data_IF_604743109635
#
_entry.id   IF_604743109635
#
_cell.length_a   1.000
_cell.length_b   1.000
_cell.length_c   1.000
_cell.angle_alpha   90.00
_cell.angle_beta   90.00
_cell.angle_gamma   90.00
#
_symmetry.space_group_name_H-M   'P 1'
#
loop_
_entity.id
_entity.type
_entity.pdbx_description
1 polymer ?
#
# COMPACT_ATOMS: atom_id res chain seq x y z
N UNK A 1 4.89 -12.47 -1.81
CA UNK A 1 4.99 -12.14 -3.26
C UNK A 1 4.60 -10.86 -3.24
N UNK A 2 4.81 -9.96 -4.16
CA UNK A 2 4.97 -8.54 -4.32
C UNK A 2 4.90 -8.58 -5.95
N UNK A 3 4.18 -7.15 -5.87
CA UNK A 3 3.58 -6.60 -7.12
C UNK A 3 4.09 -5.38 -7.14
N UNK A 4 5.31 -4.76 -7.83
CA UNK A 4 5.77 -3.01 -8.17
C UNK A 4 5.48 -2.36 -9.32
N UNK A 5 5.14 -1.06 -9.03
CA UNK A 5 5.14 -0.23 -10.11
C UNK A 5 6.25 1.67 -9.55
N UNK A 6 6.52 1.66 -10.89
CA UNK A 6 7.45 2.71 -10.75
C UNK A 6 6.71 4.06 -11.92
N UNK A 7 6.34 5.23 -10.94
CA UNK A 7 6.08 6.24 -11.52
C UNK A 7 7.19 7.39 -11.99
N UNK A 8 6.85 8.50 -12.85
CA UNK A 8 7.89 9.34 -12.83
C UNK A 8 6.83 10.88 -12.75
N UNK A 9 7.70 11.77 -12.41
CA UNK A 9 7.13 13.59 -12.23
C UNK A 9 7.16 13.55 -13.89
N UNK A 10 6.35 14.67 -14.40
CA UNK A 10 6.84 15.46 -15.70
C UNK A 10 8.04 15.25 -15.93
N UNK A 11 8.84 15.97 -15.43
CA UNK A 11 10.08 16.33 -15.89
C UNK A 11 11.11 15.40 -15.56
N UNK A 12 10.55 13.91 -15.51
CA UNK A 12 11.78 12.91 -15.12
C UNK A 12 12.65 12.95 -14.10
N UNK A 13 12.45 14.16 -13.64
CA UNK A 13 13.64 14.36 -11.95
C UNK A 13 13.32 13.72 -11.09
N UNK A 14 11.83 12.99 -10.73
CA UNK A 14 11.76 12.22 -9.92
C UNK A 14 10.92 11.06 -10.12
N UNK A 15 11.07 10.07 -9.05
CA UNK A 15 10.40 8.65 -9.13
C UNK A 15 9.72 8.25 -7.93
N UNK A 16 8.48 7.81 -7.92
CA UNK A 16 8.18 6.87 -6.88
C UNK A 16 8.10 5.55 -7.21
N UNK A 17 8.61 4.45 -6.57
CA UNK A 17 8.58 3.06 -6.70
C UNK A 17 7.25 2.78 -5.66
N UNK A 18 6.02 2.16 -6.21
CA UNK A 18 5.28 1.82 -5.34
C UNK A 18 5.30 0.25 -5.17
N UNK A 19 4.81 -0.40 -4.04
CA UNK A 19 4.77 -1.74 -4.26
C UNK A 19 3.69 -2.15 -3.23
N UNK A 20 3.19 -3.40 -4.22
CA UNK A 20 1.76 -4.54 -3.21
C UNK A 20 2.55 -5.62 -2.57
N UNK A 21 2.24 -5.96 -1.59
CA UNK A 21 3.36 -6.95 -1.14
C UNK A 21 1.99 -8.01 0.06
N UNK A 22 2.22 -9.23 0.16
CA UNK A 22 1.84 -10.08 0.84
C UNK A 22 3.47 -11.31 1.26
N UNK A 23 3.92 -10.74 2.65
CA UNK A 23 4.83 -11.40 3.29
C UNK A 23 3.96 -12.53 4.28
N UNK A 24 4.68 -13.96 4.04
CA UNK A 24 4.44 -14.73 5.16
C UNK A 24 5.76 -15.18 5.97
N UNK A 25 6.00 -15.02 7.25
CA UNK A 25 6.87 -14.90 7.93
C UNK A 25 6.72 -15.74 8.85
N UNK A 26 7.26 -17.36 9.27
CA UNK A 26 6.38 -18.37 10.26
C UNK A 26 5.10 -18.09 10.34
N UNK A 27 4.23 -17.39 11.68
CA UNK A 27 3.31 -17.36 12.21
C UNK A 27 2.81 -15.49 12.07
N UNK A 28 3.57 -14.59 11.33
CA UNK A 28 3.67 -13.12 10.98
C UNK A 28 3.14 -12.99 9.45
N UNK A 29 1.81 -13.03 9.21
CA UNK A 29 1.37 -12.94 7.65
C UNK A 29 1.20 -10.92 7.99
N UNK A 30 1.56 -10.27 6.89
CA UNK A 30 1.01 -9.09 6.55
C UNK A 30 0.98 -8.92 5.13
N UNK A 31 0.16 -8.03 4.68
CA UNK A 31 -0.16 -7.27 3.44
C UNK A 31 -0.31 -6.61 3.74
N UNK A 32 0.02 -5.57 2.55
CA UNK A 32 -0.22 -4.00 2.53
C UNK A 32 1.13 -3.28 1.23
N UNK A 33 0.98 -2.05 1.22
CA UNK A 33 1.35 -1.53 0.29
C UNK A 33 2.55 -0.60 1.14
N UNK A 34 3.35 -0.33 -0.18
CA UNK A 34 4.99 0.76 0.05
C UNK A 34 4.87 1.86 -1.02
N UNK A 35 5.31 2.92 -0.30
CA UNK A 35 5.57 3.68 -1.65
C UNK A 35 7.18 4.49 -1.43
N UNK A 36 7.88 4.55 -1.68
CA UNK A 36 9.22 5.26 -1.17
C UNK A 36 9.72 5.99 -2.54
N UNK A 37 10.36 7.50 -2.61
CA UNK A 37 10.53 8.15 -3.50
C UNK A 37 11.92 8.60 -3.66
N UNK A 38 12.34 9.22 -4.77
CA UNK A 38 13.81 9.03 -5.31
C UNK A 38 13.63 10.56 -5.93
N UNK A 39 14.96 11.01 -5.92
CA UNK A 39 15.01 11.98 -7.22
C UNK A 39 16.84 12.03 -7.86
N UNK A 40 16.10 11.96 -9.15
CA UNK A 40 17.85 11.81 -9.78
C UNK A 40 19.26 13.21 -9.36
N UNK A 41 19.70 12.64 -8.92
CA UNK A 41 21.24 13.53 -8.23
C UNK A 41 22.18 12.87 -8.84
N UNK A 42 22.82 14.91 -9.35
CA UNK A 42 24.55 14.51 -9.63
C UNK A 42 25.47 14.42 -8.53
N UNK A 43 25.93 13.46 -7.87
CA UNK A 43 26.85 13.61 -6.90
C UNK A 43 28.60 13.43 -7.45
N UNK A 44 29.20 14.64 -6.67
CA UNK A 44 30.70 15.03 -7.00
C UNK A 44 31.08 13.86 -6.12
N UNK A 45 31.85 12.78 -6.65
CA UNK A 45 32.82 12.10 -5.70
C UNK A 45 34.25 12.76 -5.66
N UNK A 46 34.91 13.19 -4.65
CA UNK A 46 35.35 14.28 -3.86
C UNK A 46 36.94 13.15 -4.29
N UNK A 47 36.98 11.90 -4.15
CA UNK A 47 38.38 10.97 -3.82
C UNK A 47 38.21 10.69 -5.75
N UNK A 48 37.74 10.62 -6.76
CA UNK A 48 38.04 10.20 -7.96
C UNK A 48 37.35 10.72 -8.76
N UNK A 49 38.12 11.23 -9.80
CA UNK A 49 37.46 12.46 -10.59
C UNK A 49 36.41 12.49 -11.89
N UNK A 50 34.98 12.80 -11.11
CA UNK A 50 34.13 11.59 -11.90
C UNK A 50 32.79 12.30 -11.30
N UNK A 51 31.77 12.88 -11.29
CA UNK A 51 30.16 12.50 -11.37
C UNK A 51 29.79 11.54 -11.67
N UNK A 52 28.78 11.31 -11.16
CA UNK A 52 27.63 9.61 -11.06
C UNK A 52 26.28 10.57 -10.78
N UNK A 53 25.91 10.19 -11.26
CA UNK A 53 24.27 9.90 -11.35
C UNK A 53 23.36 9.36 -10.89
N UNK A 54 22.57 9.23 -10.08
CA UNK A 54 22.14 7.73 -9.66
C UNK A 54 20.62 8.11 -8.72
N UNK A 55 19.71 7.76 -8.73
CA UNK A 55 18.34 7.52 -8.00
C UNK A 55 18.71 7.76 -6.61
N UNK A 56 18.44 9.20 -5.57
CA UNK A 56 18.74 9.41 -4.22
C UNK A 56 17.14 9.31 -3.28
N UNK A 57 17.31 8.85 -2.45
CA UNK A 57 16.07 8.62 -1.93
C UNK A 57 15.79 10.38 -1.36
N UNK A 58 14.56 10.71 -1.68
CA UNK A 58 14.46 12.26 -1.32
C UNK A 58 13.10 12.41 -0.42
N UNK A 59 12.88 13.17 0.77
CA UNK A 59 11.60 13.49 0.92
C UNK A 59 10.35 13.88 0.38
N UNK A 60 9.63 13.62 -0.24
CA UNK A 60 8.36 14.27 -0.66
C UNK A 60 7.28 15.13 0.30
N UNK A 61 7.01 16.25 0.17
CA UNK A 61 5.93 16.95 0.63
C UNK A 61 4.97 16.22 1.88
N UNK A 62 4.20 15.38 0.93
CA UNK A 62 3.59 14.11 1.21
C UNK A 62 3.52 12.81 0.88
N UNK A 63 2.97 11.73 1.39
CA UNK A 63 2.81 10.74 0.95
C UNK A 63 1.31 10.06 0.95
N UNK A 64 0.14 9.68 0.03
CA UNK A 64 -1.22 9.08 0.52
C UNK A 64 -1.02 7.93 0.06
N UNK A 65 -1.21 6.79 1.07
CA UNK A 65 -1.22 5.44 0.48
C UNK A 65 -2.92 5.31 1.06
N UNK A 66 -3.59 4.77 -0.05
CA UNK A 66 -5.27 3.71 0.55
C UNK A 66 -5.26 2.61 0.15
N UNK A 67 -5.08 1.62 1.20
CA UNK A 67 -5.81 0.32 0.94
C UNK A 67 -6.74 -0.25 0.78
N UNK A 68 -7.40 -0.92 -0.42
CA UNK A 68 -8.12 -1.61 -0.17
C UNK A 68 -7.99 -3.18 -0.35
N UNK A 69 -8.06 -3.70 1.10
CA UNK A 69 -7.77 -5.40 1.04
C UNK A 69 -9.32 -5.86 0.79
N UNK A 70 -8.83 -7.17 0.12
CA UNK A 70 -10.32 -7.85 -0.27
C UNK A 70 -9.99 -9.06 0.79
N UNK A 71 -11.19 -10.06 1.05
CA UNK A 71 -10.89 -11.55 1.46
C UNK A 71 -12.09 -12.26 1.49
N UNK A 72 -12.16 -13.32 2.68
CA UNK A 72 -13.38 -13.97 2.78
C UNK A 72 -14.02 -13.40 4.36
N UNK A 73 -15.33 -13.39 4.06
CA UNK A 73 -15.53 -12.70 5.82
C UNK A 73 -15.78 -14.48 6.62
N UNK A 74 -15.14 -14.50 7.80
CA UNK A 74 -15.29 -15.22 8.45
C UNK A 74 -16.10 -15.99 8.99
N UNK A 75 -16.62 -17.20 9.03
CA UNK A 75 -17.93 -17.37 9.92
C UNK A 75 -19.31 -17.49 9.11
N UNK A 76 -19.46 -17.13 8.03
CA UNK A 76 -20.56 -16.78 7.16
C UNK A 76 -20.79 -18.09 5.86
N UNK A 77 -22.31 -18.87 6.08
CA UNK A 77 -22.34 -19.59 4.52
C UNK A 77 -23.71 -19.00 3.73
N UNK A 78 -23.50 -18.69 3.12
CA UNK A 78 -22.22 -18.87 1.92
C UNK A 78 -20.97 -17.91 2.05
N UNK A 79 -19.57 -18.70 1.41
CA UNK A 79 -18.72 -17.35 2.08
C UNK A 79 -19.06 -16.16 0.48
N UNK A 80 -18.87 -14.61 1.92
CA UNK A 80 -19.07 -13.43 1.44
C UNK A 80 -17.41 -12.83 1.46
N UNK A 81 -17.68 -12.16 0.22
CA UNK A 81 -15.98 -11.49 0.21
C UNK A 81 -16.08 -9.87 1.06
N UNK A 82 -15.68 -9.69 1.95
CA UNK A 82 -15.58 -8.00 2.61
C UNK A 82 -14.30 -7.31 1.79
N UNK A 83 -14.62 -5.97 2.13
CA UNK A 83 -13.83 -4.99 1.91
C UNK A 83 -13.07 -4.16 2.86
N UNK A 84 -12.19 -3.98 3.53
CA UNK A 84 -11.75 -3.30 4.33
C UNK A 84 -10.72 -2.00 3.58
N UNK A 85 -11.02 -0.97 4.09
CA UNK A 85 -10.45 0.26 3.15
C UNK A 85 -9.67 0.72 4.46
N UNK A 86 -8.20 1.49 4.61
CA UNK A 86 -7.41 1.65 5.65
C UNK A 86 -6.59 3.35 4.37
N UNK A 87 -6.54 4.33 5.34
CA UNK A 87 -5.83 5.32 4.31
C UNK A 87 -4.73 6.13 5.30
N UNK A 88 -3.83 6.29 5.08
CA UNK A 88 -2.74 7.43 5.67
C UNK A 88 -1.79 7.73 5.13
N UNK A 89 -1.10 8.63 5.73
CA UNK A 89 -0.85 9.75 5.23
C UNK A 89 0.59 10.17 5.97
N UNK A 90 1.91 9.76 4.78
CA UNK A 90 3.31 10.13 5.55
C UNK A 90 3.21 11.62 5.11
N UNK A 91 3.75 12.29 6.13
CA UNK A 91 3.99 14.17 6.04
C UNK A 91 5.83 14.64 5.74
N UNK A 92 6.42 14.73 4.69
CA UNK A 92 7.68 15.42 4.68
C UNK A 92 8.57 13.87 5.20
N UNK A 93 8.50 13.06 4.46
CA UNK A 93 9.08 11.45 4.01
C UNK A 93 9.51 10.86 3.29
N UNK A 94 10.62 9.94 2.64
CA UNK A 94 10.80 9.56 1.80
C UNK A 94 10.02 8.15 1.44
N UNK A 95 9.26 7.88 2.69
CA UNK A 95 9.08 6.33 2.06
C UNK A 95 8.01 6.45 3.53
N UNK A 96 7.01 5.78 2.79
CA UNK A 96 5.64 5.70 3.36
C UNK A 96 5.05 4.28 3.19
N UNK A 97 4.41 3.58 4.40
CA UNK A 97 3.79 1.99 4.39
C UNK A 97 2.21 1.87 5.22
N UNK A 98 1.30 1.30 4.39
CA UNK A 98 0.14 0.85 5.05
C UNK A 98 0.18 -0.53 5.22
N UNK A 99 -0.22 -1.15 5.82
CA UNK A 99 -0.29 -2.52 6.04
C UNK A 99 -0.96 -2.99 7.17
N UNK A 100 -1.55 -4.67 7.21
CA UNK A 100 -1.84 -5.38 8.04
C UNK A 100 -1.15 -6.08 8.60
N UNK A 101 -0.88 -6.34 9.66
CA UNK A 101 0.03 -7.99 10.34
C UNK A 101 -0.82 -8.43 11.05
N UNK A 102 -0.94 -10.04 11.50
CA UNK A 102 -1.26 -10.51 12.00
C UNK A 102 -0.19 -11.56 12.44
N UNK A 103 -0.66 -12.53 13.32
CA UNK A 103 -0.38 -13.70 14.34
C UNK A 103 -0.81 -15.06 13.46
N UNK A 104 -0.81 -15.82 12.81
CA UNK A 104 -1.71 -16.83 12.24
C UNK A 104 -2.36 -16.14 10.87
N UNK A 105 -3.61 -16.28 11.09
CA UNK A 105 -4.58 -15.69 9.81
C UNK A 105 -4.47 -14.47 9.91
N UNK A 106 -4.52 -13.94 8.75
CA UNK A 106 -4.58 -12.37 8.15
C UNK A 106 -6.20 -12.35 8.60
N UNK A 107 -6.36 -11.46 9.37
CA UNK A 107 -7.91 -11.21 9.66
C UNK A 107 -8.23 -9.33 10.33
N UNK A 108 -9.04 -8.84 9.93
CA UNK A 108 -9.41 -7.65 10.18
C UNK A 108 -10.61 -7.46 10.61
N UNK A 109 -11.28 -7.12 11.77
CA UNK A 109 -12.60 -6.56 12.37
C UNK A 109 -13.68 -5.37 11.56
N UNK A 110 -14.68 -5.60 10.65
CA UNK A 110 -15.49 -4.83 9.79
C UNK A 110 -16.10 -3.95 11.07
N UNK A 111 -15.55 -2.28 10.96
CA UNK A 111 -16.60 -2.14 11.92
C UNK A 111 -17.38 -1.60 10.78
N UNK A 112 -18.79 -2.23 10.81
CA UNK A 112 -19.86 -2.27 9.83
C UNK A 112 -20.85 -0.51 10.38
N UNK A 113 -20.36 0.37 10.58
CA UNK A 113 -20.64 2.16 10.39
C UNK A 113 -19.55 2.14 8.96
N UNK A 114 -19.03 1.63 8.45
CA UNK A 114 -18.12 2.50 7.21
C UNK A 114 -17.55 1.79 6.15
N UNK A 115 -17.98 0.38 6.66
CA UNK A 115 -17.39 -1.05 5.61
C UNK A 115 -18.80 -1.17 5.02
N UNK A 116 -18.99 -1.25 3.34
CA UNK A 116 -20.03 -2.29 2.78
C UNK A 116 -19.87 -3.56 2.87
N UNK A 117 -20.85 -4.61 3.58
CA UNK A 117 -20.83 -5.85 2.66
C UNK A 117 -21.89 -6.11 1.65
N UNK A 118 -21.02 -6.41 0.04
CA UNK A 118 -21.96 -6.79 -0.89
C UNK A 118 -22.63 -8.03 -0.50
N UNK A 119 -23.79 -8.32 0.31
CA UNK A 119 -24.63 -9.31 0.30
C UNK A 119 -24.78 -10.34 -1.28
N UNK A 120 -24.23 -11.44 -1.50
CA UNK A 120 -24.33 -12.53 -2.19
C UNK A 120 -25.10 -13.55 -1.49
N UNK A 121 -25.76 -13.41 -0.49
CA UNK A 121 -26.90 -14.31 -0.11
C UNK A 121 -27.30 -13.85 1.30
N UNK A 122 -28.99 -14.35 1.91
CA UNK A 122 -29.69 -14.24 2.66
C UNK A 122 -29.19 -14.41 4.05
N UNK A 123 -28.05 -13.78 4.61
CA UNK A 123 -27.92 -14.27 6.22
C UNK A 123 -27.50 -13.02 6.80
N UNK A 124 -27.93 -12.87 7.94
CA UNK A 124 -27.71 -11.94 8.99
C UNK A 124 -25.86 -11.87 8.93
N UNK A 125 -25.11 -11.00 9.05
CA UNK A 125 -23.95 -10.66 8.74
C UNK A 125 -23.72 -10.93 10.58
N UNK A 126 -22.42 -11.07 11.23
CA UNK A 126 -21.89 -11.53 12.63
C UNK A 126 -21.83 -10.35 12.53
N UNK A 127 -22.34 -10.14 14.06
CA UNK A 127 -22.35 -9.00 14.95
C UNK A 127 -20.42 -8.36 14.53
N UNK A 128 -19.68 -9.23 14.59
CA UNK A 128 -18.30 -8.57 14.54
C UNK A 128 -17.80 -9.65 13.45
N UNK A 129 -17.62 -9.61 12.11
CA UNK A 129 -17.09 -9.75 10.90
C UNK A 129 -16.01 -9.96 11.01
N UNK A 130 -14.81 -10.99 10.73
CA UNK A 130 -13.30 -10.93 10.22
C UNK A 130 -13.50 -11.34 9.18
N UNK A 131 -12.80 -10.63 7.94
CA UNK A 131 -12.14 -10.66 6.82
C UNK A 131 -10.95 -11.20 6.88
N UNK A 132 -10.42 -12.68 6.55
CA UNK A 132 -9.53 -13.29 6.20
C UNK A 132 -8.79 -12.48 4.49
N UNK A 133 -7.71 -11.77 5.07
CA UNK A 133 -7.68 -11.26 3.68
C UNK A 133 -6.49 -12.22 2.91
N UNK A 134 -6.69 -11.91 1.12
CA UNK A 134 -5.98 -12.56 0.61
C UNK A 134 -5.29 -11.27 -0.39
N UNK A 135 -6.11 -10.43 -0.81
CA UNK A 135 -5.51 -9.38 -2.06
C UNK A 135 -5.84 -8.07 -1.13
N UNK A 136 -4.90 -7.39 -1.59
CA UNK A 136 -4.34 -5.91 -1.46
C UNK A 136 -4.53 -4.98 -2.62
N UNK A 137 -5.28 -3.86 -3.20
CA UNK A 137 -5.30 -3.18 -4.17
C UNK A 137 -4.73 -1.59 -3.50
N UNK A 138 -3.65 -0.53 -3.55
CA UNK A 138 -3.09 0.41 -2.85
C UNK A 138 -3.10 1.51 -4.39
N UNK A 139 -4.13 2.31 -3.92
CA UNK A 139 -3.85 3.51 -4.58
C UNK A 139 -2.80 4.34 -3.93
N UNK A 140 -2.15 4.94 -4.64
CA UNK A 140 -0.58 5.69 -3.71
C UNK A 140 -0.88 7.22 -4.59
N UNK A 141 -0.47 8.04 -3.77
CA UNK A 141 -0.37 9.41 -4.38
C UNK A 141 0.65 10.08 -3.93
N UNK A 142 1.59 10.96 -4.05
CA UNK A 142 2.74 11.24 -3.53
C UNK A 142 3.08 13.24 -4.15
N UNK A 143 3.14 14.38 -3.45
CA UNK A 143 3.27 15.05 -3.64
C UNK A 143 4.05 15.47 -3.59
N UNK A 144 5.16 16.51 -4.91
CA UNK A 144 6.54 16.60 -4.20
C UNK A 144 5.99 18.36 -5.32
N UNK A 145 6.48 19.41 -4.13
CA UNK A 145 6.35 20.86 -3.99
C UNK A 145 4.87 20.93 -5.02
N UNK A 146 4.48 21.43 -6.10
CA UNK A 146 3.53 21.68 -6.34
C UNK A 146 2.91 20.31 -7.30
N UNK A 147 3.26 19.14 -7.57
CA UNK A 147 3.37 18.03 -8.60
C UNK A 147 2.77 17.05 -7.66
N UNK A 148 1.85 16.69 -8.32
CA UNK A 148 1.02 14.87 -7.58
C UNK A 148 1.52 13.64 -8.54
N UNK A 149 2.34 12.85 -8.12
CA UNK A 149 2.63 11.68 -9.27
C UNK A 149 1.65 10.45 -8.05
N UNK A 150 0.96 9.78 -9.00
CA UNK A 150 -0.25 8.84 -8.39
C UNK A 150 -0.27 7.79 -9.73
N UNK A 151 -0.75 6.82 -8.70
CA UNK A 151 -1.29 5.35 -9.72
C UNK A 151 -1.87 4.43 -8.78
N UNK A 152 -1.98 3.58 -9.38
CA UNK A 152 -2.43 1.83 -8.51
C UNK A 152 -1.87 0.67 -8.65
N UNK A 153 -1.23 0.26 -7.00
CA UNK A 153 -0.22 -1.52 -7.10
C UNK A 153 -2.00 -2.48 -6.70
N UNK A 154 -1.72 -2.89 -7.39
CA UNK A 154 -2.66 -4.72 -7.23
C UNK A 154 -2.12 -5.57 -7.17
N UNK A 155 -1.87 -6.47 -5.84
CA UNK A 155 -1.89 -7.72 -5.30
C UNK A 155 -2.62 -8.68 -5.49
N UNK A 156 -3.69 -9.72 -6.42
CA UNK A 156 -4.48 -10.89 -5.98
C UNK A 156 -3.96 -11.58 -5.42
#
# INVERSE_FOLDING_TARGET
MAEEQTLYSQDRTWKVTMTAYKKKLFVYNSIGTDATVYHWEKTHRFLFFGSKSDWVERKANQIKIRNMYTGNISGVFPKQRGTHVQEEIGNNVSYWQTKQISVGTLTVSLNLGSGSISPGASGAPPLNPTIDLDSVSGIIGVQIGSEWIGGSVDLS
#
